data_IF_258292412922
#
_entry.id   IF_258292412922
#
_cell.length_a   1.000
_cell.length_b   1.000
_cell.length_c   1.000
_cell.angle_alpha   90.00
_cell.angle_beta   90.00
_cell.angle_gamma   90.00
#
_symmetry.space_group_name_H-M   'P 1'
#
loop_
_entity.id
_entity.type
_entity.pdbx_description
1 polymer ?
#
# COMPACT_ATOMS: atom_id res chain seq x y z
N UNK A 1 19.52 -6.13 30.50
CA UNK A 1 19.50 -6.18 28.49
C UNK A 1 20.02 -4.64 28.92
N UNK A 2 21.18 -4.28 28.64
CA UNK A 2 21.71 -2.72 28.18
C UNK A 2 22.91 -2.79 27.36
N UNK A 3 22.25 -1.88 27.13
CA UNK A 3 23.70 -0.95 25.92
C UNK A 3 23.94 -1.34 24.59
N UNK A 4 24.22 -2.86 24.24
CA UNK A 4 24.50 -3.50 23.23
C UNK A 4 23.17 -3.88 22.37
N UNK A 5 21.95 -3.92 23.14
CA UNK A 5 20.70 -4.04 22.52
C UNK A 5 20.11 -2.61 22.04
N UNK A 6 20.68 -1.79 22.54
CA UNK A 6 20.46 -0.05 22.52
C UNK A 6 21.22 0.16 21.08
N UNK A 7 22.74 -0.21 20.96
CA UNK A 7 23.36 -0.07 20.00
C UNK A 7 23.11 -0.54 18.65
N UNK A 8 22.23 -2.22 18.85
CA UNK A 8 22.09 -2.85 18.20
C UNK A 8 20.45 -2.24 16.84
N UNK A 9 19.61 -1.85 17.78
CA UNK A 9 18.31 -0.66 17.40
C UNK A 9 18.79 0.41 16.29
N UNK A 10 19.85 1.04 17.16
CA UNK A 10 20.21 2.35 16.23
C UNK A 10 21.13 2.24 15.04
N UNK A 11 21.07 1.33 14.85
CA UNK A 11 21.89 0.12 13.57
C UNK A 11 21.18 -0.30 12.51
N UNK A 12 19.74 -0.30 12.71
CA UNK A 12 18.84 -0.80 12.04
C UNK A 12 18.24 0.26 11.03
N UNK A 13 18.72 -0.23 9.73
CA UNK A 13 17.82 0.67 8.51
C UNK A 13 17.37 0.29 7.61
N UNK A 14 16.21 0.70 7.25
CA UNK A 14 15.55 0.27 5.77
C UNK A 14 14.70 -0.58 6.12
N UNK A 15 13.80 -1.13 5.00
CA UNK A 15 12.70 -1.72 5.04
C UNK A 15 12.90 -2.80 3.60
N UNK A 16 11.85 -4.06 4.05
CA UNK A 16 11.46 -5.18 3.23
C UNK A 16 10.12 -4.36 2.52
N UNK A 17 9.49 -4.35 1.62
CA UNK A 17 8.54 -3.90 0.88
C UNK A 17 8.04 -4.84 0.16
N UNK A 18 6.58 -5.23 -0.05
CA UNK A 18 6.38 -6.41 -1.00
C UNK A 18 4.40 -6.37 -1.18
N UNK A 19 3.58 -6.98 -1.93
CA UNK A 19 4.11 -7.66 -2.57
C UNK A 19 3.98 -7.43 -4.56
N UNK A 20 2.83 -6.59 -4.29
CA UNK A 20 1.98 -5.59 -5.41
C UNK A 20 2.69 -4.32 -5.84
N UNK A 21 3.51 -4.62 -7.53
CA UNK A 21 3.58 -3.33 -8.16
C UNK A 21 3.24 -3.76 -9.71
N UNK A 22 2.70 -2.70 -10.06
CA UNK A 22 2.22 -2.35 -10.99
C UNK A 22 2.75 -1.03 -11.77
N UNK A 23 2.05 -0.51 -13.16
CA UNK A 23 1.71 0.85 -13.63
C UNK A 23 0.24 0.71 -13.95
N UNK A 24 -0.37 1.95 -13.39
CA UNK A 24 -1.80 2.24 -14.42
C UNK A 24 -1.51 3.39 -15.15
N UNK A 25 -1.60 2.55 -16.25
CA UNK A 25 -2.47 3.25 -17.62
C UNK A 25 -3.50 3.99 -17.77
N UNK A 26 -3.49 5.51 -17.74
CA UNK A 26 -4.85 6.44 -17.04
C UNK A 26 -5.49 6.75 -18.61
N UNK A 27 -6.41 6.86 -19.21
CA UNK A 27 -7.34 7.42 -20.55
C UNK A 27 -8.39 8.15 -19.86
N UNK A 28 -8.48 9.02 -20.33
CA UNK A 28 -9.91 9.84 -20.08
C UNK A 28 -11.12 9.39 -21.05
N UNK A 29 -12.06 8.82 -20.59
CA UNK A 29 -12.99 8.18 -21.29
C UNK A 29 -13.71 9.35 -22.63
N UNK A 30 -13.83 9.27 -23.22
CA UNK A 30 -14.20 9.72 -24.56
C UNK A 30 -15.22 8.80 -25.36
N UNK A 31 -16.27 9.35 -26.52
CA UNK A 31 -17.08 8.69 -27.61
C UNK A 31 -16.15 7.98 -28.20
N UNK A 32 -14.96 8.64 -28.99
CA UNK A 32 -14.16 7.90 -29.41
C UNK A 32 -13.39 6.59 -29.15
N UNK A 33 -13.20 6.68 -27.86
CA UNK A 33 -12.64 5.59 -27.36
C UNK A 33 -13.65 4.26 -27.11
N UNK A 34 -14.56 4.51 -26.51
CA UNK A 34 -16.03 3.86 -26.53
C UNK A 34 -16.24 3.03 -27.54
N UNK A 35 -16.10 3.54 -28.75
CA UNK A 35 -16.27 3.30 -30.33
C UNK A 35 -15.36 2.29 -30.77
N UNK A 36 -13.81 2.83 -30.50
CA UNK A 36 -12.98 1.98 -30.75
C UNK A 36 -13.13 0.56 -29.15
N UNK A 37 -13.03 0.39 -28.60
CA UNK A 37 -13.58 -0.81 -27.59
C UNK A 37 -15.07 -1.57 -27.90
N UNK A 38 -15.81 -0.82 -28.62
CA UNK A 38 -17.05 -2.09 -29.04
C UNK A 38 -16.74 -3.11 -29.40
N UNK A 39 -17.33 -4.18 -29.16
CA UNK A 39 -17.07 -5.57 -29.01
C UNK A 39 -16.34 -6.28 -28.46
N UNK A 40 -15.17 -5.34 -27.46
CA UNK A 40 -14.26 -6.09 -26.39
C UNK A 40 -15.35 -6.43 -25.65
N UNK A 41 -14.52 -7.53 -24.35
CA UNK A 41 -14.98 -8.00 -23.17
C UNK A 41 -15.70 -7.21 -22.13
N UNK A 42 -14.81 -5.98 -22.40
CA UNK A 42 -14.92 -5.08 -21.05
C UNK A 42 -15.93 -4.06 -21.46
N UNK A 43 -16.88 -4.08 -22.84
CA UNK A 43 -17.18 -2.36 -23.16
C UNK A 43 -18.49 -2.26 -22.48
N UNK A 44 -19.17 -3.31 -22.15
CA UNK A 44 -20.61 -3.54 -21.48
C UNK A 44 -20.48 -2.86 -20.41
N UNK A 45 -19.62 -3.36 -19.24
CA UNK A 45 -19.18 -3.35 -17.77
C UNK A 45 -18.50 -1.36 -17.68
N UNK A 46 -17.72 -1.11 -18.79
CA UNK A 46 -17.28 0.16 -18.67
C UNK A 46 -18.94 1.03 -18.90
N UNK A 47 -19.64 1.01 -20.11
CA UNK A 47 -20.72 1.42 -19.95
C UNK A 47 -21.51 1.48 -18.84
N UNK A 48 -21.84 0.72 -18.28
CA UNK A 48 -22.28 0.36 -17.35
C UNK A 48 -22.35 1.47 -15.97
N UNK A 49 -20.47 1.21 -16.12
CA UNK A 49 -19.56 2.17 -15.17
C UNK A 49 -20.52 3.25 -14.95
N UNK A 50 -20.03 3.88 -16.31
CA UNK A 50 -20.06 5.29 -16.86
C UNK A 50 -21.75 5.45 -16.44
N UNK A 51 -22.56 4.68 -16.44
CA UNK A 51 -24.13 4.98 -16.86
C UNK A 51 -24.86 5.46 -15.30
N UNK A 52 -24.06 4.03 -14.52
CA UNK A 52 -24.10 4.03 -13.23
C UNK A 52 -23.52 5.24 -12.18
N UNK A 53 -22.23 5.73 -12.65
CA UNK A 53 -21.56 7.10 -11.93
C UNK A 53 -20.67 5.95 -11.04
N UNK A 54 -20.34 4.95 -11.06
CA UNK A 54 -20.37 3.97 -10.06
C UNK A 54 -18.62 3.53 -10.76
N UNK A 55 -17.16 3.65 -9.90
CA UNK A 55 -15.99 2.93 -10.02
C UNK A 55 -16.03 1.10 -10.00
N UNK A 56 -15.80 0.72 -10.94
CA UNK A 56 -15.67 -0.67 -10.94
C UNK A 56 -13.89 -1.56 -11.51
N UNK A 57 -13.42 -2.43 -10.75
CA UNK A 57 -12.57 -2.75 -10.97
C UNK A 57 -12.74 -4.75 -11.96
N UNK A 58 -12.14 -4.99 -12.62
CA UNK A 58 -12.65 -6.56 -13.44
C UNK A 58 -11.14 -6.63 -14.24
N UNK A 59 -11.30 -8.25 -13.93
CA UNK A 59 -10.26 -8.93 -15.21
C UNK A 59 -10.75 -9.12 -16.13
N UNK A 60 -9.92 -9.14 -17.15
CA UNK A 60 -9.79 -9.65 -18.61
C UNK A 60 -9.16 -10.53 -19.15
N UNK A 61 -9.39 -11.29 -20.14
CA UNK A 61 -8.93 -12.19 -20.83
C UNK A 61 -7.31 -11.43 -21.49
N UNK A 62 -6.54 -12.54 -21.65
CA UNK A 62 -4.97 -12.32 -22.25
C UNK A 62 -5.43 -11.07 -23.65
N UNK A 63 -6.29 -11.99 -24.51
CA UNK A 63 -6.69 -10.85 -25.47
C UNK A 63 -6.91 -9.62 -25.74
N UNK A 64 -7.69 -9.19 -24.33
CA UNK A 64 -8.10 -8.27 -24.27
C UNK A 64 -7.29 -7.45 -23.15
N UNK A 65 -6.57 -7.52 -22.58
CA UNK A 65 -5.23 -6.92 -22.37
C UNK A 65 -4.50 -6.37 -23.47
N UNK A 66 -4.37 -7.44 -24.22
CA UNK A 66 -3.09 -7.02 -25.47
C UNK A 66 -4.19 -5.91 -26.37
N UNK A 67 -5.21 -6.07 -26.29
CA UNK A 67 -6.03 -4.83 -27.74
C UNK A 67 -5.97 -3.00 -26.29
N UNK A 68 -5.88 -3.39 -25.16
CA UNK A 68 -5.65 -2.32 -24.58
C UNK A 68 -4.53 -1.66 -24.20
N UNK A 69 -3.32 -2.55 -24.18
CA UNK A 69 -2.05 -2.23 -24.27
C UNK A 69 -1.84 -1.15 -25.49
N UNK A 70 -2.51 -1.91 -26.62
CA UNK A 70 -2.27 -1.30 -27.94
C UNK A 70 -3.32 0.56 -27.66
N UNK A 71 -4.55 0.13 -27.41
CA UNK A 71 -5.29 1.00 -26.98
C UNK A 71 -4.84 2.59 -26.30
N UNK A 72 -4.34 2.38 -25.14
CA UNK A 72 -3.65 2.83 -23.91
C UNK A 72 -2.41 3.84 -24.71
N UNK A 73 -1.72 3.07 -25.81
CA UNK A 73 -0.27 3.62 -26.01
C UNK A 73 -0.96 4.41 -27.52
N UNK A 74 -2.02 4.27 -28.00
CA UNK A 74 -2.60 5.30 -29.13
C UNK A 74 -3.15 6.26 -28.57
N UNK A 75 -3.81 6.36 -27.42
CA UNK A 75 -4.56 6.92 -26.79
C UNK A 75 -3.54 8.12 -25.69
N UNK A 76 -2.32 7.84 -26.12
CA UNK A 76 -0.92 8.73 -25.35
C UNK A 76 -1.40 8.58 -23.52
N UNK A 77 -1.77 7.09 -23.24
CA UNK A 77 -1.77 6.99 -21.65
C UNK A 77 -1.50 7.81 -20.44
N UNK A 78 -1.56 8.02 -19.81
CA UNK A 78 -0.48 8.59 -18.68
C UNK A 78 -0.47 7.45 -17.69
N UNK A 79 0.96 7.26 -17.65
CA UNK A 79 1.74 6.10 -16.67
C UNK A 79 1.74 6.46 -15.62
N UNK A 80 1.27 5.78 -15.09
CA UNK A 80 1.44 6.21 -12.80
C UNK A 80 2.45 5.03 -12.10
N UNK A 81 2.92 5.59 -11.31
CA UNK A 81 3.20 4.00 -10.02
C UNK A 81 1.86 3.34 -9.65
N UNK A 82 1.36 2.12 -9.74
CA UNK A 82 0.54 1.54 -8.82
C UNK A 82 0.82 0.59 -8.05
N UNK A 83 0.22 -0.19 -7.68
CA UNK A 83 0.49 -1.17 -6.67
C UNK A 83 1.18 -0.84 -5.02
N UNK A 84 -0.18 -1.81 -4.14
CA UNK A 84 0.42 -0.45 -2.73
C UNK A 84 2.13 -0.76 -2.40
N UNK A 85 2.60 -2.12 -2.66
CA UNK A 85 3.85 -2.33 -2.49
C UNK A 85 5.07 -1.56 -3.33
N UNK A 86 4.69 -0.83 -4.50
CA UNK A 86 5.61 -0.17 -5.14
C UNK A 86 5.65 1.41 -4.30
N UNK A 87 4.05 1.63 -4.65
CA UNK A 87 3.74 2.96 -3.98
C UNK A 87 4.36 3.48 -2.34
N UNK A 88 4.17 2.16 -1.53
CA UNK A 88 5.25 2.21 -0.21
C UNK A 88 6.23 2.42 0.00
N UNK A 89 6.87 1.59 -1.18
CA UNK A 89 8.30 1.48 -0.91
C UNK A 89 8.77 3.09 -1.47
N UNK A 90 8.40 3.26 -2.54
CA UNK A 90 8.75 5.16 -2.91
C UNK A 90 8.71 5.55 -2.34
N UNK A 91 7.38 5.87 -1.66
CA UNK A 91 7.21 6.80 -0.38
C UNK A 91 8.50 6.55 0.67
N UNK A 92 8.92 5.50 1.60
CA UNK A 92 9.44 4.84 2.01
C UNK A 92 11.23 5.57 1.46
N UNK A 93 11.66 4.99 0.60
CA UNK A 93 12.48 5.44 0.10
C UNK A 93 12.78 6.88 -0.06
N UNK A 94 11.66 7.87 -0.75
CA UNK A 94 11.70 9.27 -1.04
C UNK A 94 11.51 10.18 0.22
N UNK A 95 11.69 9.48 1.24
CA UNK A 95 11.71 9.97 2.72
C UNK A 95 12.96 10.02 3.35
N UNK A 96 13.78 9.58 2.48
CA UNK A 96 15.30 9.61 2.87
C UNK A 96 15.96 8.00 3.46
N UNK A 97 14.72 6.96 3.64
CA UNK A 97 15.50 5.63 3.88
C UNK A 97 16.00 4.61 3.23
N UNK A 98 16.62 4.03 4.09
CA UNK A 98 17.91 3.16 2.61
C UNK A 98 18.46 2.04 3.63
N UNK A 99 18.66 0.69 2.97
CA UNK A 99 17.98 -0.05 1.64
C UNK A 99 16.82 -0.06 1.96
N UNK A 100 15.55 -0.02 0.76
CA UNK A 100 14.32 -0.50 0.92
C UNK A 100 13.92 -1.30 -0.27
N UNK A 101 14.58 -3.05 0.42
CA UNK A 101 14.39 -4.08 -0.42
C UNK A 101 12.90 -4.07 -0.89
N UNK A 102 12.76 -4.08 -1.90
CA UNK A 102 11.40 -4.50 -2.49
C UNK A 102 11.45 -5.57 -3.41
N UNK A 103 10.17 -6.40 -3.45
CA UNK A 103 9.41 -7.48 -4.10
C UNK A 103 9.03 -6.90 -5.31
N UNK A 104 9.74 -6.60 -6.70
CA UNK A 104 9.54 -6.50 -7.96
C UNK A 104 9.90 -7.79 -8.85
N UNK A 105 8.74 -8.12 -8.94
CA UNK A 105 8.70 -9.31 -9.93
C UNK A 105 8.49 -9.21 -11.72
N UNK A 106 8.05 -8.01 -11.85
CA UNK A 106 7.58 -7.13 -12.64
C UNK A 106 8.16 -5.69 -12.83
N UNK A 107 9.61 -6.03 -13.79
CA UNK A 107 10.09 -4.26 -13.75
C UNK A 107 10.54 -3.87 -15.58
N UNK A 108 10.03 -2.47 -15.60
CA UNK A 108 10.13 -1.88 -16.76
C UNK A 108 10.92 -0.53 -17.00
N UNK A 109 11.10 -0.18 -18.17
CA UNK A 109 11.59 1.33 -17.82
C UNK A 109 10.97 2.07 -17.04
N UNK A 110 9.74 2.26 -17.72
CA UNK A 110 8.55 3.00 -16.82
C UNK A 110 8.53 2.91 -15.56
N UNK A 111 8.45 1.75 -15.04
CA UNK A 111 8.86 1.40 -13.47
C UNK A 111 9.87 2.11 -13.21
N UNK A 112 10.94 2.26 -13.22
CA UNK A 112 11.87 2.41 -13.15
C UNK A 112 12.63 3.94 -13.09
N UNK A 113 12.03 4.64 -14.06
CA UNK A 113 12.09 5.91 -14.21
C UNK A 113 10.96 6.43 -12.72
N UNK A 114 10.45 5.76 -12.25
CA UNK A 114 9.01 6.41 -11.40
C UNK A 114 9.18 5.96 -10.17
N UNK A 115 10.58 4.86 -9.62
CA UNK A 115 11.05 4.47 -8.61
C UNK A 115 12.19 5.39 -8.29
N UNK A 116 12.32 5.62 -6.49
CA UNK A 116 13.77 6.30 -5.93
C UNK A 116 14.51 5.36 -6.27
N UNK A 117 15.50 5.46 -7.27
CA UNK A 117 16.54 4.72 -7.72
C UNK A 117 17.96 4.57 -6.49
N UNK A 118 17.87 5.99 -5.66
CA UNK A 118 19.29 6.43 -4.65
C UNK A 118 18.43 5.21 -3.14
N UNK A 119 17.38 4.86 -3.11
CA UNK A 119 16.98 4.26 -1.40
C UNK A 119 16.56 2.77 -2.33
N UNK A 120 15.78 2.82 -3.44
CA UNK A 120 15.30 1.40 -3.84
C UNK A 120 16.09 0.26 -4.72
N UNK A 121 16.59 -0.88 -3.29
CA UNK A 121 16.90 -1.56 -4.14
C UNK A 121 16.00 -3.31 -4.65
N UNK A 122 16.61 -4.03 -5.74
CA UNK A 122 15.91 -4.79 -6.33
C UNK A 122 16.55 -6.07 -6.26
N UNK A 123 16.16 -7.04 -5.63
CA UNK A 123 16.95 -8.08 -5.32
C UNK A 123 17.01 -9.29 -6.68
N UNK A 124 18.43 -9.22 -7.41
CA UNK A 124 18.68 -10.73 -8.61
C UNK A 124 19.57 -11.50 -8.17
N UNK A 125 18.84 -12.65 -8.97
CA UNK A 125 20.10 -13.71 -8.51
C UNK A 125 20.94 -13.53 -9.78
N UNK A 126 22.38 -13.73 -9.43
CA UNK A 126 23.35 -14.24 -10.21
C UNK A 126 24.30 -15.09 -10.23
N UNK A 127 25.38 -15.21 -10.69
CA UNK A 127 26.57 -16.64 -10.80
C UNK A 127 26.88 -16.45 -9.67
N UNK A 128 27.20 -15.52 -8.82
CA UNK A 128 27.95 -15.04 -7.15
C UNK A 128 26.76 -15.16 -6.26
N UNK A 129 25.41 -15.09 -6.52
CA UNK A 129 25.04 -15.19 -5.31
C UNK A 129 23.60 -14.02 -5.82
N UNK A 130 22.48 -13.47 -4.55
CA UNK A 130 21.64 -12.97 -4.92
C UNK A 130 21.96 -11.36 -4.94
N UNK A 131 21.84 -10.20 -5.98
CA UNK A 131 22.46 -8.88 -5.49
C UNK A 131 21.49 -7.83 -4.92
N UNK A 132 22.27 -7.03 -4.10
CA UNK A 132 21.27 -5.53 -4.08
C UNK A 132 21.02 -4.50 -5.16
N UNK A 133 20.39 -4.55 -6.26
CA UNK A 133 20.75 -3.32 -6.98
C UNK A 133 19.87 -2.11 -7.53
N UNK A 134 20.20 -0.77 -7.49
CA UNK A 134 19.25 0.01 -7.81
C UNK A 134 18.67 -0.90 -8.78
N UNK A 135 17.28 0.09 -9.12
CA UNK A 135 16.41 -0.13 -10.10
C UNK A 135 16.75 0.13 -11.65
N UNK A 136 17.96 1.07 -11.68
CA UNK A 136 18.85 0.65 -13.10
C UNK A 136 19.15 -0.37 -13.82
N UNK A 137 20.20 -0.84 -13.10
CA UNK A 137 21.27 -1.80 -12.67
C UNK A 137 20.76 -2.91 -12.54
N UNK A 138 19.23 -3.20 -12.00
CA UNK A 138 18.47 -4.30 -11.96
C UNK A 138 17.94 -4.57 -13.11
N UNK A 139 16.92 -3.78 -13.69
CA UNK A 139 16.42 -3.82 -15.31
C UNK A 139 17.40 -3.84 -16.44
N UNK A 140 19.01 -3.57 -16.30
CA UNK A 140 19.73 -3.92 -16.98
C UNK A 140 20.33 -5.52 -17.01
N UNK A 141 20.76 -5.68 -15.41
CA UNK A 141 20.91 -7.19 -15.46
C UNK A 141 19.36 -8.41 -16.01
N UNK A 142 18.31 -7.58 -15.67
CA UNK A 142 17.23 -8.93 -16.05
C UNK A 142 17.33 -9.18 -17.64
N UNK A 143 18.19 -8.33 -18.27
CA UNK A 143 17.95 -8.27 -19.98
C UNK A 143 17.01 -8.10 -20.75
N UNK A 144 15.60 -8.03 -19.93
CA UNK A 144 14.25 -7.43 -20.64
C UNK A 144 13.21 -6.79 -19.71
N UNK A 145 12.44 -6.04 -20.27
CA UNK A 145 11.29 -5.35 -19.56
C UNK A 145 10.08 -6.25 -19.87
N UNK A 146 9.44 -6.34 -18.51
CA UNK A 146 8.13 -7.02 -18.27
C UNK A 146 7.19 -6.35 -17.31
N UNK A 147 6.23 -5.94 -18.03
CA UNK A 147 5.36 -4.93 -17.31
C UNK A 147 4.17 -5.08 -17.16
N UNK A 148 3.39 -5.22 -15.98
CA UNK A 148 2.18 -5.27 -15.24
C UNK A 148 1.56 -4.24 -15.27
N UNK A 149 0.57 -4.08 -16.55
CA UNK A 149 -0.24 -2.72 -16.40
C UNK A 149 -1.64 -2.76 -15.95
N UNK A 150 -2.18 -1.63 -15.22
CA UNK A 150 -3.74 -1.87 -15.22
C UNK A 150 -4.20 -0.43 -15.64
N UNK A 151 -5.24 -0.97 -16.57
CA UNK A 151 -5.82 -0.21 -17.85
C UNK A 151 -7.01 0.90 -16.50
N UNK A 152 -6.76 2.04 -16.61
CA UNK A 152 -7.68 2.76 -15.74
C UNK A 152 -8.26 3.97 -17.02
N UNK A 153 -9.75 3.25 -16.90
CA UNK A 153 -10.40 4.34 -17.62
C UNK A 153 -11.23 5.94 -16.33
N UNK A 154 -10.54 7.02 -16.80
CA UNK A 154 -11.36 7.75 -16.20
C UNK A 154 -12.26 8.89 -17.01
N UNK A 155 -13.48 8.83 -16.09
CA UNK A 155 -14.67 9.77 -16.71
C UNK A 155 -15.09 10.05 -15.59
N UNK A 156 -16.22 11.52 -16.18
CA UNK A 156 -16.70 12.24 -14.82
C UNK A 156 -18.21 11.34 -14.89
N UNK A 157 -18.90 11.85 -13.79
CA UNK A 157 -20.26 11.48 -13.32
C UNK A 157 -21.56 12.72 -13.68
N UNK A 158 -22.26 12.54 -13.30
CA UNK A 158 -24.08 13.21 -14.14
C UNK A 158 -24.02 14.57 -12.69
N UNK A 159 -23.25 13.70 -11.57
CA UNK A 159 -23.07 14.51 -10.19
C UNK A 159 -21.85 15.77 -10.07
N UNK A 160 -21.13 15.34 -11.10
CA UNK A 160 -19.89 16.38 -11.50
C UNK A 160 -19.02 15.43 -10.22
N UNK A 161 -18.39 14.51 -10.47
CA UNK A 161 -17.14 13.73 -9.85
C UNK A 161 -16.94 13.40 -10.67
N UNK A 162 -15.75 12.30 -10.44
CA UNK A 162 -14.81 11.74 -11.02
C UNK A 162 -14.73 10.17 -10.85
N UNK A 163 -15.37 9.16 -11.64
CA UNK A 163 -15.23 7.71 -11.15
C UNK A 163 -14.10 6.76 -11.78
N UNK A 164 -13.37 5.92 -11.48
CA UNK A 164 -12.89 4.98 -12.67
C UNK A 164 -13.27 3.75 -13.13
N UNK A 165 -13.06 3.25 -14.17
CA UNK A 165 -13.23 1.50 -14.58
C UNK A 165 -11.88 1.23 -14.68
N UNK A 166 -11.46 0.27 -13.79
CA UNK A 166 -10.09 -0.58 -14.27
C UNK A 166 -10.17 -2.09 -14.35
N UNK A 167 -9.46 -2.56 -15.10
CA UNK A 167 -9.26 -3.64 -16.11
C UNK A 167 -7.40 -4.17 -15.41
N UNK A 168 -7.36 -4.95 -14.79
CA UNK A 168 -6.23 -5.36 -14.25
C UNK A 168 -5.13 -5.93 -15.04
N UNK A 169 -3.98 -5.86 -15.08
CA UNK A 169 -3.06 -6.78 -16.02
C UNK A 169 -2.75 -8.01 -15.91
N UNK A 170 -3.52 -9.37 -15.04
CA UNK A 170 -3.61 -10.36 -14.95
C UNK A 170 -3.15 -10.92 -13.69
N UNK A 171 -4.67 -11.80 -13.14
CA UNK A 171 -4.85 -11.94 -11.48
C UNK A 171 -3.25 -12.45 -10.96
N UNK A 172 -2.67 -13.57 -11.84
CA UNK A 172 -2.08 -14.62 -12.17
C UNK A 172 -0.49 -13.73 -11.27
N UNK A 173 -0.66 -12.74 -11.59
CA UNK A 173 1.04 -12.33 -12.04
C UNK A 173 1.20 -11.09 -10.48
N UNK A 174 -0.14 -10.92 -9.86
CA UNK A 174 -0.52 -9.74 -9.02
C UNK A 174 0.26 -9.56 -7.73
N UNK A 175 0.66 -10.92 -7.58
CA UNK A 175 0.99 -10.86 -5.82
C UNK A 175 2.37 -11.82 -6.02
N UNK A 176 2.96 -12.04 -7.37
CA UNK A 176 4.45 -12.77 -7.08
C UNK A 176 5.51 -12.74 -6.62
N UNK A 177 6.10 -13.55 -5.66
CA UNK A 177 7.00 -13.14 -4.75
C UNK A 177 8.31 -13.48 -5.37
N UNK A 178 9.11 -13.15 -6.06
CA UNK A 178 10.43 -13.44 -6.32
C UNK A 178 11.06 -14.21 -5.78
N UNK A 179 11.78 -15.23 -6.12
CA UNK A 179 12.52 -16.18 -4.95
C UNK A 179 13.93 -15.44 -4.51
N UNK A 180 14.49 -14.58 -5.31
CA UNK A 180 15.55 -13.54 -4.88
C UNK A 180 15.35 -12.72 -3.83
N UNK A 181 14.22 -12.00 -3.82
CA UNK A 181 13.50 -11.43 -2.80
C UNK A 181 13.06 -12.17 -1.68
N UNK A 182 12.65 -13.54 -1.57
CA UNK A 182 12.42 -14.28 -0.49
C UNK A 182 13.90 -14.73 0.27
N UNK A 183 14.13 -14.68 -0.53
CA UNK A 183 15.73 -15.29 0.41
C UNK A 183 16.60 -14.36 0.87
N UNK A 184 16.51 -13.66 0.20
CA UNK A 184 17.47 -11.95 0.40
C UNK A 184 16.55 -11.23 2.00
N UNK A 185 15.76 -11.54 1.71
CA UNK A 185 14.84 -10.40 3.15
C UNK A 185 14.50 -10.94 3.86
N UNK A 186 15.04 -12.24 3.95
CA UNK A 186 14.80 -13.30 5.30
C UNK A 186 15.80 -13.32 5.89
N UNK A 187 17.17 -13.17 5.12
CA UNK A 187 18.95 -12.66 5.78
C UNK A 187 19.16 -11.20 6.30
N UNK A 188 17.86 -10.32 5.28
CA UNK A 188 18.47 -9.23 5.71
C UNK A 188 17.69 -8.62 7.16
N UNK A 189 16.20 -9.24 7.34
CA UNK A 189 15.76 -8.38 8.39
C UNK A 189 15.97 -8.63 9.70
N UNK A 190 17.62 -8.91 10.04
CA UNK A 190 17.53 -8.46 10.99
C UNK A 190 18.38 -7.06 11.57
N UNK A 191 18.14 -6.44 10.10
CA UNK A 191 19.31 -4.81 9.79
C UNK A 191 18.01 -4.11 9.61
N UNK A 192 16.88 -4.43 9.14
CA UNK A 192 15.46 -3.68 8.89
C UNK A 192 15.15 -3.14 10.10
N UNK A 193 14.57 -2.16 9.83
CA UNK A 193 13.71 -1.59 10.71
C UNK A 193 11.77 -1.95 11.10
N UNK A 194 11.55 -1.96 9.31
CA UNK A 194 10.41 -2.54 9.38
C UNK A 194 9.88 -3.41 7.94
N UNK A 195 8.69 -3.96 8.08
CA UNK A 195 8.69 -4.88 7.27
C UNK A 195 6.69 -4.41 6.64
N UNK A 196 6.98 -4.03 5.41
CA UNK A 196 5.39 -4.03 4.70
C UNK A 196 4.71 -4.68 3.64
N UNK A 197 3.74 -5.71 3.75
CA UNK A 197 3.01 -6.48 3.19
C UNK A 197 1.69 -6.11 2.39
N UNK A 198 1.39 -6.25 1.39
CA UNK A 198 0.14 -6.02 0.41
C UNK A 198 -0.06 -6.40 -0.75
N UNK A 199 -1.74 -6.24 -1.32
CA UNK A 199 -1.75 -6.60 -2.83
C UNK A 199 -2.40 -7.90 -2.43
N UNK A 200 -2.14 -8.39 -1.19
CA UNK A 200 -3.49 -9.66 -1.39
C UNK A 200 -4.77 -10.29 -1.38
N UNK A 201 -5.62 -8.78 -2.09
CA UNK A 201 -6.69 -8.39 -2.71
C UNK A 201 -7.21 -8.90 -3.98
N UNK A 202 -5.75 -8.99 -4.79
CA UNK A 202 -5.76 -9.21 -5.96
C UNK A 202 -5.48 -10.78 -6.14
N UNK A 203 -5.37 -11.68 -5.03
CA UNK A 203 -5.25 -13.24 -4.86
C UNK A 203 -6.61 -13.89 -6.09
N UNK A 204 -6.39 -14.71 -6.99
CA UNK A 204 -7.39 -15.63 -7.36
C UNK A 204 -7.58 -16.18 -5.92
N UNK A 205 -9.27 -16.66 -6.34
CA UNK A 205 -9.43 -17.42 -5.08
C UNK A 205 -8.92 -19.16 -5.41
N UNK A 206 -8.75 -19.26 -6.01
CA UNK A 206 -8.22 -21.07 -6.27
C UNK A 206 -6.49 -20.75 -5.52
N UNK A 207 -5.63 -19.72 -6.00
CA UNK A 207 -4.27 -19.62 -5.31
C UNK A 207 -4.21 -19.40 -4.23
N UNK A 208 -4.77 -18.64 -3.53
CA UNK A 208 -5.16 -18.09 -2.24
C UNK A 208 -4.42 -18.81 -1.56
N UNK A 209 -4.52 -19.79 -0.72
CA UNK A 209 -3.74 -20.64 0.34
C UNK A 209 -2.38 -20.78 0.20
N UNK A 210 -1.91 -21.56 -1.09
CA UNK A 210 -0.50 -21.85 -1.15
C UNK A 210 0.24 -19.95 -0.76
N UNK A 211 -0.08 -19.12 -1.51
CA UNK A 211 0.17 -18.00 -1.25
C UNK A 211 0.39 -17.23 -0.06
N UNK A 212 -0.94 -17.21 0.79
CA UNK A 212 -0.82 -17.27 2.63
C UNK A 212 0.04 -17.60 3.15
N UNK A 213 0.19 -18.98 2.64
CA UNK A 213 1.15 -19.93 3.42
C UNK A 213 2.76 -19.32 3.45
N UNK A 214 2.68 -19.25 1.74
CA UNK A 214 3.96 -18.80 1.73
C UNK A 214 5.18 -17.47 2.52
N UNK A 215 3.74 -16.66 2.43
CA UNK A 215 4.11 -14.79 3.04
C UNK A 215 4.01 -15.81 4.23
N UNK A 216 2.90 -16.18 4.90
CA UNK A 216 3.00 -16.30 6.48
C UNK A 216 4.42 -17.38 6.89
N UNK A 217 5.09 -18.12 5.99
CA UNK A 217 6.63 -18.89 6.16
C UNK A 217 7.11 -17.36 5.99
N UNK A 218 7.53 -16.53 5.19
CA UNK A 218 8.54 -15.37 5.00
C UNK A 218 8.03 -14.01 6.72
N UNK A 219 7.26 -14.03 6.87
CA UNK A 219 6.68 -13.70 7.91
C UNK A 219 7.29 -13.90 9.35
N UNK A 220 7.61 -15.15 9.79
CA UNK A 220 8.07 -16.06 10.58
C UNK A 220 9.57 -16.27 10.24
N UNK A 221 10.03 -16.10 9.31
CA UNK A 221 11.17 -15.90 8.59
C UNK A 221 12.40 -14.47 9.16
N UNK A 222 11.25 -13.27 8.75
CA UNK A 222 11.68 -12.56 9.18
C UNK A 222 11.63 -12.42 10.70
N UNK A 223 10.32 -12.57 11.48
CA UNK A 223 10.48 -12.17 12.82
C UNK A 223 11.73 -13.46 13.68
N UNK A 224 11.43 -14.29 13.37
CA UNK A 224 12.90 -15.26 13.25
C UNK A 224 14.37 -14.62 13.65
N UNK A 225 14.81 -13.54 12.59
CA UNK A 225 15.64 -12.77 12.41
C UNK A 225 15.69 -11.84 13.10
N UNK A 226 14.49 -10.90 13.08
CA UNK A 226 14.51 -9.67 14.45
C UNK A 226 13.35 -9.95 14.51
N UNK A 227 12.85 -9.82 16.09
CA UNK A 227 11.58 -10.32 16.94
C UNK A 227 11.03 -8.86 16.87
N UNK A 228 11.93 -8.16 16.91
CA UNK A 228 11.49 -6.15 16.68
C UNK A 228 11.17 -5.38 16.00
N UNK A 229 11.40 -6.33 14.39
CA UNK A 229 10.65 -5.93 13.20
C UNK A 229 9.93 -5.70 13.46
N UNK A 230 9.43 -4.02 13.22
CA UNK A 230 7.91 -3.54 12.68
C UNK A 230 7.13 -3.90 11.65
N UNK A 231 6.35 -4.83 11.42
CA UNK A 231 5.57 -5.74 10.42
C UNK A 231 4.38 -5.00 10.09
N UNK A 232 4.07 -4.66 9.03
CA UNK A 232 2.32 -4.07 8.57
C UNK A 232 2.25 -4.75 7.59
N UNK A 233 1.07 -4.95 8.17
CA UNK A 233 -0.10 -5.18 6.52
C UNK A 233 -0.87 -4.87 5.85
N UNK A 234 -1.01 -3.73 5.05
CA UNK A 234 -2.09 -2.79 3.93
C UNK A 234 -3.07 -3.97 3.47
N UNK A 235 -4.04 -3.88 3.98
CA UNK A 235 -5.05 -4.66 3.17
C UNK A 235 -5.53 -3.50 1.93
N UNK A 236 -6.66 -4.11 1.04
CA UNK A 236 -7.16 -3.48 -0.18
C UNK A 236 -8.41 -3.36 -0.05
N UNK A 237 -9.33 -3.81 -1.21
CA UNK A 237 -10.68 -3.47 -1.84
C UNK A 237 -10.81 -5.35 -2.08
N UNK A 238 -10.93 -5.99 -0.80
CA UNK A 238 -11.45 -7.47 -0.81
C UNK A 238 -12.59 -7.79 -2.01
N UNK A 239 -12.91 -8.43 -3.46
CA UNK A 239 -13.83 -9.09 -3.30
C UNK A 239 -14.59 -9.83 -2.35
N UNK A 240 -14.31 -10.29 -1.59
CA UNK A 240 -14.28 -11.55 -1.02
C UNK A 240 -13.62 -11.59 0.46
N UNK A 241 -14.33 -11.02 1.48
CA UNK A 241 -13.89 -10.63 2.91
C UNK A 241 -13.38 -12.05 3.56
N UNK A 242 -13.71 -13.33 2.95
CA UNK A 242 -13.33 -14.69 3.63
C UNK A 242 -12.17 -14.95 3.67
N UNK A 243 -11.21 -13.68 2.18
CA UNK A 243 -9.54 -14.04 2.29
C UNK A 243 -8.96 -13.41 2.98
N UNK A 244 -9.37 -11.78 3.81
CA UNK A 244 -9.21 -10.98 4.08
C UNK A 244 -8.66 -11.53 5.57
N UNK A 245 -10.58 -12.37 6.26
CA UNK A 245 -10.00 -13.17 7.19
C UNK A 245 -8.93 -14.43 7.26
N UNK A 246 -8.99 -15.21 6.18
CA UNK A 246 -8.45 -16.25 6.33
C UNK A 246 -6.97 -15.84 6.45
N UNK A 247 -6.23 -14.51 5.65
CA UNK A 247 -5.41 -13.63 5.82
C UNK A 247 -4.70 -13.66 7.44
N UNK A 248 -5.59 -12.67 7.75
CA UNK A 248 -4.73 -12.41 8.93
C UNK A 248 -5.28 -13.47 9.97
N UNK A 249 -6.08 -14.48 10.00
CA UNK A 249 -5.73 -15.55 11.26
C UNK A 249 -4.30 -16.33 10.47
N UNK A 250 -4.14 -16.48 9.44
CA UNK A 250 -2.67 -17.25 9.47
C UNK A 250 -1.34 -16.47 9.69
N UNK A 251 -1.74 -15.14 9.69
CA UNK A 251 -0.95 -13.90 10.21
C UNK A 251 -0.61 -13.60 11.51
N UNK A 252 -1.86 -14.33 12.60
CA UNK A 252 -1.93 -13.99 13.88
C UNK A 252 -0.84 -14.32 14.95
N UNK A 253 -0.43 -13.23 15.54
CA UNK A 253 0.50 -12.60 16.53
C UNK A 253 1.80 -12.15 15.37
N UNK A 254 1.63 -12.29 14.07
CA UNK A 254 3.22 -11.95 13.33
C UNK A 254 3.15 -10.41 13.24
N UNK A 255 2.30 -9.95 13.05
CA UNK A 255 1.91 -8.15 12.44
C UNK A 255 1.84 -7.36 14.21
N UNK A 256 2.66 -6.33 13.41
CA UNK A 256 2.53 -5.14 15.10
C UNK A 256 1.74 -3.80 14.52
N UNK A 257 1.16 -4.07 12.68
CA UNK A 257 -0.02 -3.36 12.14
C UNK A 257 -0.82 -4.02 11.21
N UNK A 258 -1.54 -3.47 11.45
CA UNK A 258 -3.01 -4.02 9.94
C UNK A 258 -3.32 -2.17 9.49
N UNK A 259 -3.42 -2.24 8.49
CA UNK A 259 -4.10 -1.22 8.00
C UNK A 259 -5.23 -0.98 6.81
N UNK A 260 -6.09 0.02 6.53
CA UNK A 260 -6.99 -0.10 5.96
C UNK A 260 -7.90 1.06 5.80
N UNK A 261 -8.60 1.25 4.68
CA UNK A 261 -9.62 2.44 4.50
C UNK A 261 -11.07 2.00 5.45
N UNK A 262 -11.90 3.20 5.66
CA UNK A 262 -12.87 2.90 6.80
C UNK A 262 -13.78 1.92 5.48
N UNK A 263 -14.20 1.62 4.62
CA UNK A 263 -14.89 0.94 4.00
C UNK A 263 -14.48 -0.42 4.18
N UNK A 264 -13.26 -0.59 4.16
CA UNK A 264 -12.72 -2.05 3.72
C UNK A 264 -12.67 -2.87 5.32
N UNK A 265 -12.78 -1.50 6.45
CA UNK A 265 -12.77 -1.90 7.54
C UNK A 265 -14.44 -2.71 8.24
N UNK A 266 -15.35 -1.84 7.46
CA UNK A 266 -16.53 -1.95 7.59
C UNK A 266 -17.32 -3.51 7.05
N UNK A 267 -16.50 -3.40 5.80
CA UNK A 267 -16.50 -4.87 4.66
C UNK A 267 -16.16 -5.89 5.85
N UNK A 268 -15.18 -5.99 6.45
CA UNK A 268 -14.04 -7.01 6.84
C UNK A 268 -15.28 -7.43 7.98
N UNK A 269 -16.05 -6.30 8.99
CA UNK A 269 -16.58 -6.77 9.81
C UNK A 269 -18.53 -6.84 9.44
N UNK A 270 -18.55 -7.24 7.96
CA UNK A 270 -19.94 -7.55 7.18
C UNK A 270 -20.95 -6.73 7.74
N UNK A 271 -20.59 -5.33 8.06
CA UNK A 271 -21.47 -3.84 8.64
C UNK A 271 -21.31 -3.29 7.07
N UNK A 272 -22.84 -3.13 6.23
CA UNK A 272 -22.91 -2.16 5.61
C UNK A 272 -23.27 -0.78 6.16
N UNK A 273 -22.70 0.15 6.34
CA UNK A 273 -22.87 1.34 6.81
C UNK A 273 -22.31 2.66 6.04
N UNK A 274 -23.29 3.51 6.06
CA UNK A 274 -22.51 4.76 5.11
C UNK A 274 -21.85 5.72 6.13
N UNK A 275 -21.78 5.16 7.48
CA UNK A 275 -21.53 6.33 8.83
C UNK A 275 -20.40 5.57 9.01
N UNK A 276 -18.73 6.43 8.19
CA UNK A 276 -17.72 5.64 8.99
C UNK A 276 -17.26 6.47 10.09
N UNK A 277 -17.56 6.87 11.24
CA UNK A 277 -16.93 7.46 12.25
C UNK A 277 -16.36 7.24 13.49
N UNK A 278 -15.50 7.68 14.33
CA UNK A 278 -14.64 7.33 14.78
C UNK A 278 -15.05 6.07 15.79
N UNK A 279 -16.43 5.98 16.41
CA UNK A 279 -17.35 5.30 17.42
C UNK A 279 -17.18 3.64 16.70
N UNK A 280 -17.75 3.88 15.26
CA UNK A 280 -17.75 2.90 14.85
C UNK A 280 -16.37 1.97 14.28
N UNK A 281 -15.38 2.69 13.83
CA UNK A 281 -14.22 2.26 13.63
C UNK A 281 -13.82 2.10 15.55
N UNK A 282 -13.57 2.30 16.29
CA UNK A 282 -13.06 1.79 17.48
C UNK A 282 -13.90 0.31 17.51
N UNK A 283 -15.29 0.23 17.41
CA UNK A 283 -15.80 -0.59 18.07
C UNK A 283 -15.18 -1.75 17.01
N UNK A 284 -14.91 -2.17 15.63
CA UNK A 284 -14.72 -3.05 14.81
C UNK A 284 -13.09 -3.18 14.97
N UNK A 285 -12.42 -2.04 14.92
CA UNK A 285 -11.02 -2.68 15.64
C UNK A 285 -10.59 -3.37 16.63
N UNK A 286 -11.48 -2.84 17.85
CA UNK A 286 -11.74 -3.84 18.51
C UNK A 286 -11.72 -5.28 18.94
N UNK A 287 -12.80 -5.92 17.83
CA UNK A 287 -13.17 -7.26 17.73
C UNK A 287 -11.89 -7.46 16.53
N UNK A 288 -10.92 -6.62 15.79
CA UNK A 288 -10.16 -7.10 14.96
C UNK A 288 -8.81 -7.58 15.85
N UNK A 289 -8.36 -6.26 16.73
CA UNK A 289 -7.37 -6.32 17.58
C UNK A 289 -7.80 -8.02 18.51
N UNK A 290 -9.47 -8.71 19.07
CA UNK A 290 -9.72 -9.82 19.45
C UNK A 290 -8.84 -11.10 18.45
N UNK A 291 -9.45 -10.53 17.56
CA UNK A 291 -9.80 -12.00 16.60
C UNK A 291 -8.24 -12.28 15.67
N UNK A 292 -7.26 -11.84 15.49
CA UNK A 292 -6.38 -11.37 14.89
C UNK A 292 -4.93 -10.97 15.58
N UNK A 293 -5.15 -10.65 16.79
CA UNK A 293 -3.86 -9.99 17.47
C UNK A 293 -3.01 -9.37 17.01
N UNK A 294 -3.00 -8.49 16.11
CA UNK A 294 -2.28 -7.30 15.33
C UNK A 294 -1.96 -6.40 16.98
N UNK A 295 -0.77 -5.85 17.14
CA UNK A 295 -0.49 -4.79 18.12
C UNK A 295 -1.43 -3.48 17.85
N UNK A 296 -1.88 -2.99 16.37
CA UNK A 296 -2.08 -2.08 16.29
C UNK A 296 -3.18 -2.04 14.84
N UNK A 297 -4.19 -1.72 14.89
CA UNK A 297 -5.67 -1.29 13.65
C UNK A 297 -5.28 -0.10 13.28
N UNK A 298 -5.11 0.58 11.98
CA UNK A 298 -4.93 1.73 11.19
C UNK A 298 -5.54 1.64 10.36
N UNK A 299 -6.37 3.02 10.22
CA UNK A 299 -7.72 3.46 9.46
C UNK A 299 -7.75 4.50 8.93
N UNK A 300 -7.17 4.38 8.03
CA UNK A 300 -7.90 6.19 6.89
C UNK A 300 -8.69 6.05 6.35
N UNK A 301 -9.00 7.72 6.23
CA UNK A 301 -10.49 7.90 5.69
C UNK A 301 -10.04 9.30 5.48
N UNK A 302 -11.28 9.87 4.59
CA UNK A 302 -11.22 11.41 3.53
C UNK A 302 -11.19 12.37 4.86
N UNK A 303 -11.32 12.19 6.25
CA UNK A 303 -12.09 13.08 6.86
C UNK A 303 -10.91 13.37 8.34
N UNK A 304 -10.19 11.93 8.53
CA UNK A 304 -9.72 11.86 9.78
C UNK A 304 -8.45 10.09 9.76
N UNK A 305 -7.86 10.30 10.25
CA UNK A 305 -6.82 9.01 10.55
C UNK A 305 -7.27 8.46 11.88
N UNK A 306 -7.42 6.94 12.16
CA UNK A 306 -7.93 6.64 13.05
C UNK A 306 -6.90 5.58 13.26
N UNK A 307 -6.62 5.11 15.03
CA UNK A 307 -5.88 4.10 15.36
C UNK A 307 -6.23 3.36 16.01
N UNK A 308 -6.27 2.10 16.42
CA UNK A 308 -6.84 1.62 17.51
C UNK A 308 -5.69 0.47 18.54
N UNK A 309 -5.13 0.20 19.65
CA UNK A 309 -4.51 -0.32 19.88
C UNK A 309 -4.73 -1.21 21.82
N UNK A 310 -4.13 -2.23 22.01
CA UNK A 310 -4.49 -2.56 23.76
C UNK A 310 -3.97 -1.37 24.63
N UNK A 311 -4.88 -0.75 25.64
CA UNK A 311 -3.72 -0.46 26.73
C UNK A 311 -2.64 -0.73 27.37
N UNK A 312 -1.31 -0.19 27.34
CA UNK A 312 -0.52 -0.49 27.93
C UNK A 312 0.70 -1.42 26.09
N UNK A 313 -0.45 -1.28 25.38
CA UNK A 313 0.32 -1.80 24.21
C UNK A 313 1.67 -0.94 23.25
N UNK A 314 1.19 0.34 23.32
CA UNK A 314 2.29 1.00 22.71
C UNK A 314 2.31 2.62 23.18
N UNK A 315 3.00 3.65 23.29
CA UNK A 315 2.77 5.13 23.70
C UNK A 315 1.59 5.44 22.74
N UNK A 316 0.43 5.96 23.35
CA UNK A 316 -0.07 6.67 22.64
C UNK A 316 0.11 8.10 22.09
N UNK A 317 0.94 8.42 22.30
CA UNK A 317 1.67 10.06 21.78
C UNK A 317 2.21 10.21 20.62
N UNK A 318 3.46 9.15 20.97
CA UNK A 318 3.81 8.26 19.70
C UNK A 318 3.23 7.82 18.54
N UNK A 319 2.32 7.17 18.85
CA UNK A 319 1.22 6.70 17.54
C UNK A 319 0.62 7.64 17.17
N UNK A 320 -0.20 8.32 17.56
CA UNK A 320 -0.74 9.72 17.13
C UNK A 320 0.10 10.84 16.51
N UNK A 321 1.96 10.31 16.60
CA UNK A 321 2.50 11.54 15.90
C UNK A 321 2.72 10.46 14.67
N UNK A 322 2.84 9.18 14.68
CA UNK A 322 3.12 8.25 13.46
C UNK A 322 1.59 8.42 12.39
N UNK A 323 0.58 8.58 12.74
CA UNK A 323 -0.71 8.69 12.16
C UNK A 323 -0.46 10.51 11.48
N UNK A 324 -0.52 11.03 12.54
CA UNK A 324 -0.46 12.73 12.18
C UNK A 324 1.22 12.90 11.11
N UNK A 325 2.14 12.18 11.26
CA UNK A 325 3.09 12.07 10.08
C UNK A 325 2.18 11.54 8.41
N UNK A 326 1.83 10.06 8.58
CA UNK A 326 1.29 9.54 7.57
C UNK A 326 0.59 10.78 6.54
N UNK A 327 -0.47 11.19 7.32
CA UNK A 327 -1.22 12.19 6.87
C UNK A 327 -0.96 13.35 6.38
N UNK A 328 0.17 14.09 7.08
CA UNK A 328 1.01 15.16 6.29
C UNK A 328 1.94 14.90 5.12
N UNK A 329 2.70 13.46 4.54
CA UNK A 329 2.79 13.00 4.14
C UNK A 329 1.85 12.73 2.75
N UNK A 330 0.33 11.99 2.89
CA UNK A 330 -0.28 12.04 1.84
C UNK A 330 -0.72 13.20 1.60
N UNK A 331 -0.98 14.65 2.19
CA UNK A 331 -1.56 15.56 1.87
C UNK A 331 -0.17 16.42 0.96
N UNK A 332 0.89 16.30 1.10
CA UNK A 332 2.22 17.23 0.37
C UNK A 332 2.00 16.16 -0.73
N UNK A 333 2.33 14.89 -1.00
CA UNK A 333 1.53 14.00 -2.48
C UNK A 333 0.69 14.66 -3.08
N UNK A 334 -0.37 14.62 -2.55
CA UNK A 334 -1.45 15.26 -2.87
C UNK A 334 -1.55 16.42 -3.69
N UNK A 335 -0.95 17.61 -2.63
CA UNK A 335 -0.65 18.68 -2.92
C UNK A 335 0.28 19.29 -4.00
N UNK A 336 1.21 18.45 -4.13
CA UNK A 336 2.49 18.20 -5.08
C UNK A 336 2.64 17.82 -6.72
N UNK A 337 1.51 16.26 -6.21
CA UNK A 337 1.63 15.83 -7.50
C UNK A 337 2.43 15.02 -7.84
N UNK A 338 3.41 14.39 -6.41
CA UNK A 338 4.92 13.63 -6.64
C UNK A 338 5.01 13.27 -5.72
N UNK A 339 5.35 12.29 -5.17
CA UNK A 339 6.48 12.27 -3.78
C UNK A 339 7.39 13.00 -3.29
N UNK A 340 7.15 13.44 -2.39
CA UNK A 340 7.58 14.47 -1.46
C UNK A 340 8.72 14.23 -0.89
N UNK A 341 9.81 14.92 -0.27
CA UNK A 341 10.81 14.35 0.58
C UNK A 341 10.76 14.82 1.38
N UNK A 342 11.38 14.40 2.88
CA UNK A 342 11.11 15.40 4.26
C UNK A 342 11.20 16.59 4.69
N UNK A 343 12.17 17.27 3.70
CA UNK A 343 12.00 18.59 3.19
C UNK A 343 10.61 19.55 3.03
N UNK A 344 11.03 18.70 2.04
CA UNK A 344 9.25 19.15 0.90
C UNK A 344 8.00 19.06 2.11
N UNK A 345 7.80 18.21 2.43
CA UNK A 345 6.50 17.73 3.77
C UNK A 345 6.00 19.28 3.97
N UNK A 346 6.87 19.79 4.90
CA UNK A 346 6.66 20.81 5.64
C UNK A 346 6.64 22.53 4.73
N UNK A 347 7.69 22.54 3.77
CA UNK A 347 7.35 23.16 2.65
C UNK A 347 6.03 23.22 2.06
N UNK A 348 5.69 22.37 1.22
CA UNK A 348 4.21 22.15 0.87
C UNK A 348 2.98 22.72 1.72
N UNK A 349 2.87 21.91 2.79
CA UNK A 349 1.91 22.19 4.01
C UNK A 349 1.87 23.55 4.24
N UNK A 350 3.21 24.35 4.39
CA UNK A 350 2.86 25.86 4.41
C UNK A 350 2.19 26.21 6.11
N UNK A 351 2.69 25.13 6.54
CA UNK A 351 1.83 25.52 8.40
C UNK A 351 0.36 25.30 8.37
N UNK A 352 -0.20 24.17 7.50
CA UNK A 352 -1.33 24.02 7.55
C UNK A 352 -1.58 23.11 9.01
N UNK A 353 -2.48 23.22 9.53
CA UNK A 353 -3.86 22.59 10.67
C UNK A 353 -3.85 21.81 9.88
N UNK A 354 -3.96 20.26 10.89
CA UNK A 354 -5.03 19.34 10.36
C UNK A 354 -6.80 19.58 10.42
N UNK A 355 -7.33 19.12 9.96
CA UNK A 355 -8.92 19.48 10.23
C UNK A 355 -9.61 19.14 11.29
N UNK A 356 -8.84 18.71 12.59
CA UNK A 356 -9.48 17.96 13.78
C UNK A 356 -8.24 18.34 14.77
N UNK A 357 -8.23 18.34 15.76
CA UNK A 357 -7.36 18.49 16.90
C UNK A 357 -7.21 16.62 17.16
N UNK A 358 -5.91 16.33 17.70
CA UNK A 358 -5.62 14.93 17.76
C UNK A 358 -6.71 14.57 19.18
N UNK A 359 -7.47 13.22 19.12
CA UNK A 359 -7.67 12.78 20.70
C UNK A 359 -7.45 11.28 21.00
N UNK A 360 -7.27 11.25 22.05
CA UNK A 360 -6.72 10.08 22.80
C UNK A 360 -7.51 9.85 23.61
N UNK A 361 -8.22 8.53 23.56
CA UNK A 361 -9.62 7.99 24.25
C UNK A 361 -8.91 6.63 24.83
N UNK A 362 -9.47 6.48 26.32
CA UNK A 362 -9.30 4.95 26.49
C UNK A 362 -10.27 4.75 27.46
N UNK A 363 -10.79 3.26 26.48
CA UNK A 363 -11.62 3.06 27.05
C UNK A 363 -12.20 1.26 27.11
N UNK A 364 -12.45 0.30 27.75
CA UNK A 364 -12.71 -0.71 27.28
C UNK A 364 -11.46 -1.68 27.69
N UNK A 365 -10.07 -1.04 28.48
CA UNK A 365 -8.74 -1.79 28.16
C UNK A 365 -7.96 -1.34 26.54
N UNK A 366 -8.38 -0.98 25.80
CA UNK A 366 -8.10 -0.21 24.40
C UNK A 366 -7.88 1.72 24.91
N UNK A 367 -7.20 1.64 23.67
CA UNK A 367 -6.64 2.85 23.38
C UNK A 367 -7.24 3.73 21.78
N UNK A 368 -7.89 4.35 21.69
CA UNK A 368 -8.73 5.05 20.31
C UNK A 368 -7.62 6.65 20.02
N UNK A 369 -7.11 6.38 19.10
CA UNK A 369 -5.90 7.74 18.59
C UNK A 369 -6.98 8.01 17.28
N UNK A 370 -7.41 9.31 17.41
CA UNK A 370 -7.73 10.07 16.10
C UNK A 370 -7.01 11.24 16.10
N UNK A 371 -6.61 11.45 14.70
CA UNK A 371 -6.14 12.74 13.74
C UNK A 371 -6.62 13.25 12.88
N UNK A 372 -6.39 14.52 12.72
CA UNK A 372 -7.81 15.49 11.37
C UNK A 372 -6.83 14.80 10.12
N UNK A 373 -7.37 14.90 9.25
CA UNK A 373 -6.48 15.12 7.82
C UNK A 373 -6.12 16.31 7.31
N UNK A 374 -5.21 16.49 6.27
CA UNK A 374 -4.69 18.10 6.02
C UNK A 374 -5.56 18.72 4.99
N UNK A 375 -5.84 20.02 5.15
CA UNK A 375 -7.14 20.43 4.10
C UNK A 375 -6.15 20.71 2.68
N UNK A 376 -7.18 20.53 1.55
CA UNK A 376 -6.34 20.25 0.56
C UNK A 376 -6.86 21.24 -0.71
N UNK A 377 -6.09 22.79 -0.37
CA UNK A 377 -6.58 23.80 -0.97
C UNK A 377 -6.49 23.74 -2.88
N UNK A 378 -5.85 22.51 -3.24
CA UNK A 378 -5.88 22.10 -4.42
C UNK A 378 -5.74 20.70 -4.79
N UNK A 379 -6.41 19.60 -5.36
CA UNK A 379 -6.56 18.13 -5.56
C UNK A 379 -5.52 17.98 -7.43
N UNK A 380 -3.84 17.93 -7.01
CA UNK A 380 -3.67 17.75 -8.51
C UNK A 380 -3.77 16.04 -8.11
N UNK A 381 -3.29 15.21 -7.41
CA UNK A 381 -3.95 13.96 -7.47
C UNK A 381 -4.18 13.07 -6.53
N UNK A 382 -5.23 12.09 -6.85
CA UNK A 382 -5.72 11.21 -5.55
C UNK A 382 -5.67 10.34 -5.59
N UNK A 383 -4.69 9.34 -6.41
CA UNK A 383 -4.76 8.46 -6.41
C UNK A 383 -3.01 7.51 -5.43
N UNK A 384 -3.26 6.71 -4.92
CA UNK A 384 -2.32 5.91 -3.68
C UNK A 384 -2.17 6.64 -3.00
N UNK A 385 -3.15 7.71 -2.58
CA UNK A 385 -3.02 8.60 -1.20
C UNK A 385 -2.96 7.52 0.27
N UNK A 386 -4.29 6.54 0.29
CA UNK A 386 -3.79 5.53 1.23
C UNK A 386 -2.47 4.94 1.50
N UNK A 387 -1.92 4.63 0.27
CA UNK A 387 -0.68 3.95 -0.11
C UNK A 387 0.57 4.95 0.70
N UNK A 388 0.00 6.21 0.14
CA UNK A 388 1.28 7.10 0.46
C UNK A 388 1.32 7.95 2.14
N UNK A 389 0.01 7.71 2.28
CA UNK A 389 -0.32 7.19 3.94
C UNK A 389 0.82 6.84 4.63
N UNK A 390 0.01 4.93 4.38
CA UNK A 390 0.67 4.15 5.20
C UNK A 390 2.36 4.36 4.60
N UNK A 391 2.98 4.29 3.98
CA UNK A 391 4.35 5.05 3.83
C UNK A 391 5.36 5.40 4.65
N UNK A 392 4.54 6.73 5.01
CA UNK A 392 5.20 7.63 5.86
C UNK A 392 4.75 7.41 7.18
N UNK A 393 3.49 6.70 7.79
CA UNK A 393 2.98 6.21 8.86
C UNK A 393 4.08 4.80 9.19
N UNK A 394 3.75 4.22 8.61
CA UNK A 394 4.92 3.29 9.02
C UNK A 394 6.76 3.19 9.03
N UNK A 395 6.71 4.45 8.22
CA UNK A 395 8.18 4.47 8.58
C UNK A 395 8.27 5.24 10.05
N UNK A 396 7.46 6.39 10.44
CA UNK A 396 7.58 6.63 11.46
C UNK A 396 7.19 5.75 12.83
N UNK A 397 6.59 4.99 12.46
CA UNK A 397 5.50 3.97 13.80
C UNK A 397 7.00 3.42 14.08
N UNK A 398 7.66 2.47 12.88
CA UNK A 398 9.20 1.69 13.26
C UNK A 398 10.76 2.40 13.76
N UNK A 399 10.17 3.92 13.72
CA UNK A 399 11.42 4.77 15.06
C UNK A 399 10.84 4.85 15.86
N UNK A 400 9.51 4.89 16.17
CA UNK A 400 8.99 5.87 17.26
C UNK A 400 7.95 4.61 18.44
N UNK A 401 7.69 3.35 18.01
CA UNK A 401 7.47 2.35 18.27
C UNK A 401 8.31 0.93 18.32
N UNK A 402 8.57 1.07 17.32
CA UNK A 402 9.65 0.15 17.63
C UNK A 402 10.67 -0.22 18.42
N UNK A 403 11.23 0.15 19.26
CA UNK A 403 11.31 -0.47 20.92
C UNK A 403 12.46 0.74 21.21
N UNK A 404 12.34 1.02 23.03
CA UNK A 404 13.07 1.28 23.73
C UNK A 404 13.27 0.29 24.61
#
# INVERSE_FOLDING_TARGET
MGEEAEIAMKKRKGFIVGFNLNLDAIVHVNNELLDELKGSEIYEDLCRSINEGVGHEISASEATIFLLSRVFEAYNARFRLGGNGGIIANTIATLGESPVILNAPHLSARVVEQLNSDGIRIPLRSSHGIELLDPVSALSMRGGSDELIHFVFEFETEKGGRERFIVNGGLEREVEIDPAFAEISAREAKRMKGAVISGFHLLPDEMCEDKISEVARLLEAWKRENPDLFTHCELGAFRNFRLAHRLLEEFRGMLESVGMNGEELLGLSGVHSPDVNPDTIFEKAQELLGLYEPGLVVVHTERFMAGVMRDGGYDPGAFADSLDFGARVAAAYIMKGKFPDIREISAVLGGCKPTSERVIEKRDGFVCVTTGVYPLPSLVQAVGRGDVFTGGYVLRASEILGGD
#
